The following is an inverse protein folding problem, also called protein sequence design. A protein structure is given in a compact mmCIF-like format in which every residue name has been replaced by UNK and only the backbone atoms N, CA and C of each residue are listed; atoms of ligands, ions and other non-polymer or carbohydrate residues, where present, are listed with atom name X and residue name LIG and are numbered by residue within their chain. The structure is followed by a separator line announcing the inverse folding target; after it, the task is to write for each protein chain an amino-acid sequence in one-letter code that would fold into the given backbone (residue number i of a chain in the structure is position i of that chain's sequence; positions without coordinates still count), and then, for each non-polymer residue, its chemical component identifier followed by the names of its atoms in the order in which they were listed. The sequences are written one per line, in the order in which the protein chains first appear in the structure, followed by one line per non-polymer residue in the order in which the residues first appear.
data_IF_917202152540
#
_entry.id   IF_917202152540
#
_cell.length_a   1.000
_cell.length_b   1.000
_cell.length_c   1.000
_cell.angle_alpha   90.00
_cell.angle_beta   90.00
_cell.angle_gamma   90.00
#
_symmetry.space_group_name_H-M   'P 1'
#
loop_
_entity.id
_entity.type
_entity.pdbx_description
1 polymer ?
#
# COMPACT_ATOMS: atom_id res chain seq x y z
N UNK A 1 2.59 24.64 6.35
CA UNK A 1 1.51 24.07 6.30
C UNK A 1 2.06 23.21 8.01
N UNK A 2 0.79 23.65 8.99
CA UNK A 2 0.62 23.53 10.31
C UNK A 2 -0.48 22.15 10.62
N UNK A 3 0.52 20.67 10.98
CA UNK A 3 -0.89 19.76 11.21
C UNK A 3 -0.65 19.01 12.44
N UNK A 4 -1.93 18.66 12.96
CA UNK A 4 -1.47 17.45 14.34
C UNK A 4 -0.78 16.42 13.86
N UNK A 5 0.50 16.60 14.78
CA UNK A 5 1.23 15.60 15.05
C UNK A 5 0.47 14.09 16.15
N UNK A 6 0.20 13.31 15.64
CA UNK A 6 -0.11 12.03 16.28
C UNK A 6 1.08 11.12 16.66
N UNK A 7 1.47 11.50 17.91
CA UNK A 7 2.46 10.46 18.40
C UNK A 7 2.26 9.35 18.39
N UNK A 8 3.21 8.33 18.10
CA UNK A 8 3.45 7.17 17.79
C UNK A 8 1.90 5.89 16.91
N UNK A 9 1.25 7.19 16.24
CA UNK A 9 0.29 6.97 15.01
C UNK A 9 0.84 5.52 14.11
N UNK A 10 0.02 4.84 13.75
CA UNK A 10 -0.16 3.92 12.62
C UNK A 10 0.04 3.82 11.06
N UNK A 11 0.62 4.55 10.01
CA UNK A 11 -0.02 4.59 9.30
C UNK A 11 -0.66 3.33 8.38
N UNK A 12 -1.85 3.91 7.79
CA UNK A 12 -2.41 3.24 7.48
C UNK A 12 -2.92 3.15 6.14
N UNK A 13 -3.18 2.65 5.07
CA UNK A 13 -3.92 3.02 4.08
C UNK A 13 -4.39 1.56 3.09
N UNK A 14 -5.46 2.42 2.46
CA UNK A 14 -6.69 1.46 1.97
C UNK A 14 -6.78 1.72 0.33
N UNK A 15 -6.42 0.25 -0.13
CA UNK A 15 -6.35 0.33 -1.75
C UNK A 15 -7.88 0.58 -2.30
N UNK A 16 -8.24 1.39 -3.29
CA UNK A 16 -9.09 2.00 -3.89
C UNK A 16 -8.98 1.31 -5.46
N UNK A 17 -10.58 0.89 -6.00
CA UNK A 17 -10.60 0.61 -7.21
C UNK A 17 -11.78 1.44 -7.96
N UNK A 18 -11.87 2.48 -8.53
CA UNK A 18 -13.27 2.67 -9.05
C UNK A 18 -12.86 2.98 -11.09
N UNK A 19 -13.97 2.84 -11.82
CA UNK A 19 -14.39 2.61 -12.81
C UNK A 19 -15.07 4.00 -13.39
N UNK A 20 -15.00 3.81 -14.75
CA UNK A 20 -15.71 5.35 -15.72
C UNK A 20 -17.34 4.99 -15.29
N UNK A 21 -17.35 4.07 -14.72
CA UNK A 21 -19.45 3.60 -14.53
C UNK A 21 -20.23 4.12 -13.07
N UNK A 22 -19.00 4.76 -12.51
CA UNK A 22 -19.14 4.65 -11.18
C UNK A 22 -19.01 3.83 -9.97
N UNK A 23 -18.89 2.59 -10.50
CA UNK A 23 -18.53 1.79 -9.75
C UNK A 23 -17.43 1.76 -8.24
N UNK A 24 -17.60 1.74 -7.05
CA UNK A 24 -15.88 2.03 -6.47
C UNK A 24 -16.20 1.14 -5.34
N UNK A 25 -14.90 0.39 -5.19
CA UNK A 25 -14.72 -0.40 -3.81
C UNK A 25 -13.57 -0.70 -3.38
N UNK A 26 -13.14 -0.66 -2.42
CA UNK A 26 -11.96 -1.00 -1.40
C UNK A 26 -11.46 -1.77 -1.65
N UNK A 27 -10.41 -2.17 -1.56
CA UNK A 27 -9.19 -3.49 -1.89
C UNK A 27 -8.83 -3.60 -0.27
N UNK A 28 -9.44 -3.43 0.83
CA UNK A 28 -8.66 -3.76 2.08
C UNK A 28 -7.90 -2.74 2.35
N UNK A 29 -7.16 -2.84 3.70
CA UNK A 29 -6.23 -2.07 3.88
C UNK A 29 -4.71 -2.34 3.98
N UNK A 30 -3.59 -1.49 3.90
CA UNK A 30 -2.32 -2.00 4.56
C UNK A 30 -1.70 -1.45 5.60
N UNK A 31 -0.89 -1.94 6.76
CA UNK A 31 -0.27 -1.13 7.23
C UNK A 31 1.75 -1.47 6.99
N UNK A 32 1.57 -0.18 6.55
CA UNK A 32 2.92 0.61 6.41
C UNK A 32 3.52 1.67 7.45
N UNK A 33 3.49 0.84 8.49
CA UNK A 33 4.04 2.06 9.70
C UNK A 33 5.29 1.56 10.12
N UNK A 34 6.17 0.07 9.78
CA UNK A 34 7.07 -0.45 9.57
C UNK A 34 8.29 0.98 8.52
N UNK A 35 8.76 2.12 9.06
CA UNK A 35 9.09 2.65 8.45
C UNK A 35 10.64 3.61 8.96
N UNK A 36 11.34 3.65 7.98
CA UNK A 36 12.77 4.28 8.21
C UNK A 36 12.72 5.98 7.55
N UNK A 37 12.93 6.80 8.15
CA UNK A 37 12.75 8.10 8.14
C UNK A 37 11.88 8.77 7.23
N UNK A 38 10.64 8.36 7.65
CA UNK A 38 9.15 8.20 7.14
C UNK A 38 9.56 7.24 5.53
N UNK A 39 9.74 6.84 5.41
CA UNK A 39 9.95 5.75 4.28
C UNK A 39 9.81 4.13 4.39
N UNK A 40 8.73 3.86 3.67
CA UNK A 40 8.22 2.72 3.96
C UNK A 40 9.26 1.26 3.84
N UNK A 41 9.01 0.47 4.53
CA UNK A 41 10.54 -0.35 4.73
C UNK A 41 9.83 -1.83 4.70
N UNK A 42 8.77 -2.38 5.48
CA UNK A 42 7.60 -3.15 5.48
C UNK A 42 6.64 -2.74 5.37
N UNK A 43 5.96 -3.76 4.39
CA UNK A 43 4.25 -3.09 4.56
C UNK A 43 3.73 -4.73 4.90
N UNK A 44 1.95 -5.25 5.25
CA UNK A 44 1.60 -6.02 5.65
C UNK A 44 0.13 -5.60 5.23
N UNK A 45 -0.16 -6.98 5.00
CA UNK A 45 -2.16 -7.15 4.93
C UNK A 45 -3.01 -8.55 4.70
N UNK A 46 -3.41 -8.29 6.01
CA UNK A 46 -4.09 -7.05 6.33
C UNK A 46 -3.39 -6.65 7.68
N UNK A 47 -3.59 -5.86 8.01
CA UNK A 47 -3.62 -4.90 9.02
C UNK A 47 -3.91 -6.15 10.69
N UNK A 48 -2.97 -6.22 11.39
CA UNK A 48 -3.36 -7.11 12.58
C UNK A 48 -3.51 -6.24 14.06
N UNK A 49 -3.36 -4.25 13.72
CA UNK A 49 -2.86 -3.57 15.22
C UNK A 49 -4.16 -2.71 15.05
N UNK A 50 -5.08 -3.17 13.89
CA UNK A 50 -6.44 -1.89 13.90
C UNK A 50 -7.79 -2.80 13.76
N UNK A 51 -8.53 -2.30 14.68
CA UNK A 51 -9.85 -2.89 15.17
C UNK A 51 -10.78 -2.82 13.97
N UNK A 52 -11.73 -3.80 13.80
CA UNK A 52 -12.61 -4.14 12.30
C UNK A 52 -13.46 -2.51 12.14
N UNK A 53 -14.12 -2.30 13.67
CA UNK A 53 -15.24 -1.08 13.49
C UNK A 53 -14.30 -0.06 12.94
N UNK A 54 -13.02 0.37 13.19
CA UNK A 54 -11.89 1.35 12.66
C UNK A 54 -11.47 1.13 10.82
N UNK A 55 -11.20 -0.13 10.70
CA UNK A 55 -11.25 -0.39 9.17
C UNK A 55 -12.42 -0.02 8.63
N UNK A 56 -13.87 -0.55 9.27
CA UNK A 56 -15.04 -0.15 8.17
C UNK A 56 -15.07 1.39 8.23
N UNK A 57 -14.98 1.66 8.90
CA UNK A 57 -14.99 3.46 8.94
C UNK A 57 -14.23 4.67 7.97
N UNK A 58 -12.77 3.38 7.61
CA UNK A 58 -11.46 4.23 6.91
C UNK A 58 -11.89 3.17 5.50
N UNK A 59 -12.51 2.11 5.27
CA UNK A 59 -13.00 1.97 3.70
C UNK A 59 -14.39 2.77 3.30
N UNK A 60 -15.11 3.20 4.27
CA UNK A 60 -16.12 4.23 4.15
C UNK A 60 -15.35 5.30 3.72
N UNK A 61 -14.92 6.22 4.36
CA UNK A 61 -14.38 7.09 4.21
C UNK A 61 -13.50 7.20 2.66
N UNK A 62 -12.50 6.17 2.14
CA UNK A 62 -11.47 5.91 1.05
C UNK A 62 -13.28 6.03 -0.19
N UNK A 63 -13.87 5.34 0.39
CA UNK A 63 -14.79 5.11 -0.50
C UNK A 63 -15.78 6.56 -1.13
N UNK A 64 -15.89 7.19 0.04
CA UNK A 64 -16.82 8.39 -0.11
C UNK A 64 -15.40 9.60 -0.94
N UNK A 65 -14.22 9.90 -0.30
CA UNK A 65 -13.13 10.21 -1.22
C UNK A 65 -13.43 10.00 -2.56
N UNK A 66 -13.21 9.12 -2.67
CA UNK A 66 -13.04 8.57 -4.25
C UNK A 66 -14.09 9.15 -5.10
N UNK A 67 -15.16 9.05 -4.85
CA UNK A 67 -16.88 9.21 -5.35
C UNK A 67 -16.89 10.69 -5.49
N UNK A 68 -16.78 11.26 -4.57
CA UNK A 68 -16.39 12.84 -4.28
C UNK A 68 -15.84 13.33 -5.10
N UNK A 69 -14.42 13.19 -5.31
CA UNK A 69 -13.39 13.71 -6.85
C UNK A 69 -14.01 12.93 -8.26
N UNK A 70 -14.85 12.46 -8.28
CA UNK A 70 -14.95 11.31 -9.67
C UNK A 70 -13.81 10.68 -9.88
N UNK A 71 -12.97 10.17 -9.12
CA UNK A 71 -12.10 9.15 -9.44
C UNK A 71 -11.94 8.24 -10.15
N UNK A 72 -11.24 7.82 -10.99
CA UNK A 72 -10.68 7.00 -12.56
C UNK A 72 -9.62 5.82 -11.91
N UNK A 73 -9.52 4.93 -11.65
CA UNK A 73 -8.24 4.00 -11.60
C UNK A 73 -8.43 3.13 -10.98
N UNK A 74 -7.01 2.98 -10.31
CA UNK A 74 -6.73 2.26 -9.06
C UNK A 74 -5.98 3.72 -8.24
N UNK A 75 -6.20 3.48 -6.61
CA UNK A 75 -5.33 4.64 -6.27
C UNK A 75 -5.10 4.33 -4.69
N UNK A 76 -4.85 4.86 -3.57
CA UNK A 76 -4.79 4.71 -2.36
C UNK A 76 -4.76 6.21 -1.62
N UNK A 77 -5.47 5.50 -0.46
CA UNK A 77 -5.86 6.74 0.56
C UNK A 77 -5.35 6.24 1.80
N UNK A 78 -4.35 7.02 2.03
CA UNK A 78 -3.53 7.16 3.37
C UNK A 78 -4.12 8.01 4.82
N UNK A 79 -3.89 7.37 5.44
CA UNK A 79 -4.49 7.85 7.06
C UNK A 79 -3.30 7.45 7.92
N UNK A 80 -3.51 8.00 8.86
CA UNK A 80 -2.27 7.97 10.60
C UNK A 80 -3.57 7.96 11.35
N UNK A 81 -3.51 6.95 11.86
CA UNK A 81 -4.68 6.05 12.76
C UNK A 81 -3.78 6.21 14.62
N UNK A 82 -4.58 6.83 15.35
CA UNK A 82 -3.93 6.87 16.60
C UNK A 82 -4.45 5.75 17.47
N UNK A 83 -3.45 4.79 17.57
CA UNK A 83 -3.16 3.72 18.24
C UNK A 83 -3.22 3.56 20.44
N UNK A 84 -3.11 4.98 20.16
CA UNK A 84 -3.31 5.59 22.06
C UNK A 84 -4.31 6.02 22.73
N UNK A 85 -5.43 5.83 21.26
CA UNK A 85 -6.77 6.09 21.90
C UNK A 85 -7.29 4.91 22.75
N UNK A 86 -7.56 4.93 24.04
CA UNK A 86 -8.49 4.12 24.64
C UNK A 86 -10.32 3.84 23.61
N UNK A 87 -10.35 4.02 22.84
CA UNK A 87 -11.88 4.00 22.42
C UNK A 87 -12.09 2.64 21.26
N UNK A 88 -12.96 2.38 21.71
CA UNK A 88 -13.02 0.60 20.75
C UNK A 88 -12.90 1.15 19.19
N UNK A 89 -13.59 2.14 18.80
CA UNK A 89 -12.91 2.97 17.54
C UNK A 89 -12.18 4.00 17.66
N UNK A 90 -11.05 3.71 16.84
CA UNK A 90 -9.45 4.54 17.15
C UNK A 90 -9.67 5.47 16.07
N UNK A 91 -9.57 7.12 16.83
CA UNK A 91 -9.79 7.78 15.63
C UNK A 91 -8.54 7.47 14.70
N UNK A 92 -8.54 8.18 13.51
CA UNK A 92 -7.81 8.23 12.23
C UNK A 92 -8.13 9.89 11.20
N UNK A 93 -6.67 9.99 11.17
CA UNK A 93 -6.99 11.34 10.31
C UNK A 93 -6.04 10.65 8.31
N UNK A 94 -6.93 12.06 7.95
CA UNK A 94 -6.73 11.78 6.26
C UNK A 94 -5.01 12.29 6.64
N UNK A 95 -4.33 11.90 5.22
CA UNK A 95 -3.10 12.12 5.02
C UNK A 95 -2.60 12.48 3.72
N UNK A 96 -2.79 11.40 2.72
CA UNK A 96 -2.89 12.07 1.08
C UNK A 96 -3.83 10.89 0.82
N UNK A 97 -3.59 11.19 -0.85
CA UNK A 97 -4.23 9.97 -1.76
C UNK A 97 -3.22 10.21 -2.82
N UNK A 98 -2.55 8.96 -3.03
CA UNK A 98 -1.65 8.65 -4.09
C UNK A 98 -2.78 8.10 -5.49
N UNK A 99 -3.02 9.18 -6.32
CA UNK A 99 -3.57 8.40 -7.66
C UNK A 99 -3.02 7.94 -8.69
N UNK A 100 -1.90 6.59 -8.05
CA UNK A 100 -1.37 6.01 -8.79
C UNK A 100 -1.65 4.67 -8.27
N UNK A 101 -0.95 3.49 -8.97
CA UNK A 101 -0.93 1.91 -8.41
C UNK A 101 1.08 2.45 -7.64
N UNK A 102 0.84 1.72 -6.25
CA UNK A 102 2.13 1.83 -5.25
C UNK A 102 2.88 0.92 -5.00
N UNK A 103 4.24 0.72 -4.56
CA UNK A 103 5.06 -0.25 -4.58
C UNK A 103 4.87 -1.58 -3.69
N UNK A 104 4.01 -1.07 -2.77
CA UNK A 104 3.41 -2.47 -2.03
C UNK A 104 2.16 -2.71 -2.23
N UNK A 105 1.75 -2.51 -3.55
CA UNK A 105 0.39 -3.33 -3.87
C UNK A 105 0.20 -4.95 -3.56
N UNK A 106 1.91 -5.43 -4.26
CA UNK A 106 1.84 -6.88 -4.02
C UNK A 106 0.84 -7.77 -3.12
N UNK A 107 1.09 -7.03 -1.54
CA UNK A 107 0.52 -7.55 -0.41
C UNK A 107 -0.77 -7.85 -0.29
N UNK A 108 -1.54 -6.77 -1.44
CA UNK A 108 -3.08 -6.55 -1.50
C UNK A 108 -3.01 -7.99 -2.45
N UNK A 109 -2.61 -7.89 -3.62
CA UNK A 109 -2.75 -9.00 -4.58
C UNK A 109 -2.96 -10.58 -3.79
N UNK A 110 -1.77 -10.83 -3.50
CA UNK A 110 -1.47 -11.97 -2.44
C UNK A 110 -2.12 -12.41 -1.68
N UNK A 111 -2.98 -11.77 -0.77
CA UNK A 111 -4.38 -11.58 -0.04
C UNK A 111 -5.59 -11.45 -0.85
N UNK A 112 -5.73 -11.38 -1.83
CA UNK A 112 -7.22 -11.43 -2.40
C UNK A 112 -7.15 -12.17 -3.92
N UNK A 113 -5.87 -12.52 -4.03
CA UNK A 113 -5.62 -13.48 -5.87
C UNK A 113 -5.72 -12.27 -6.30
N UNK A 114 -5.63 -11.34 -6.30
CA UNK A 114 -5.98 -10.63 -8.06
C UNK A 114 -4.69 -9.85 -8.39
N UNK A 115 -5.00 -9.51 -10.06
CA UNK A 115 -3.63 -8.85 -10.55
C UNK A 115 -4.66 -7.39 -10.53
N UNK A 116 -3.67 -6.62 -10.11
CA UNK A 116 -3.65 -4.80 -9.61
C UNK A 116 -3.65 -4.21 -10.78
N UNK A 117 -2.68 -4.64 -11.57
CA UNK A 117 -2.22 -3.89 -12.78
C UNK A 117 -3.26 -4.56 -14.00
N UNK A 118 -3.76 -5.79 -14.12
CA UNK A 118 -4.20 -5.99 -14.87
C UNK A 118 -6.11 -5.11 -15.25
N UNK A 119 -6.30 -5.29 -13.48
CA UNK A 119 -7.30 -4.75 -12.96
C UNK A 119 -7.40 -2.82 -13.46
N UNK A 120 -6.23 -2.03 -13.06
CA UNK A 120 -6.09 -1.14 -14.00
C UNK A 120 -6.12 -0.80 -15.47
N UNK A 121 -5.53 -1.10 -15.72
CA UNK A 121 -5.71 -1.48 -17.03
C UNK A 121 -6.97 -1.88 -18.09
N UNK A 122 -7.48 -2.76 -17.38
CA UNK A 122 -9.50 -3.11 -18.01
C UNK A 122 -9.63 -1.90 -17.36
N UNK A 123 -9.69 -1.07 -16.42
CA UNK A 123 -10.52 0.10 -15.81
C UNK A 123 -10.40 1.00 -17.09
N UNK A 124 -9.21 0.96 -17.56
CA UNK A 124 -8.37 2.51 -18.38
C UNK A 124 -8.98 2.23 -20.12
N UNK A 125 -9.40 1.01 -19.95
CA UNK A 125 -9.69 0.65 -21.24
C UNK A 125 -11.19 0.78 -21.27
N UNK A 126 -12.27 1.23 -20.30
CA UNK A 126 -13.22 1.71 -19.97
C UNK A 126 -13.93 0.32 -19.69
N UNK A 127 -13.58 -0.80 -19.09
CA UNK A 127 -14.74 -2.06 -18.50
C UNK A 127 -14.75 -1.84 -17.06
N UNK A 128 -15.71 -2.19 -16.99
CA UNK A 128 -16.59 -1.86 -15.65
C UNK A 128 -16.19 -2.75 -14.79
N UNK A 129 -16.25 -2.66 -13.28
CA UNK A 129 -16.11 -3.14 -12.08
C UNK A 129 -16.95 -4.50 -12.13
N UNK A 130 -16.84 -5.57 -12.34
CA UNK A 130 -18.32 -6.44 -12.28
C UNK A 130 -18.05 -6.98 -10.95
N UNK A 131 -17.57 -6.45 -10.06
CA UNK A 131 -17.34 -6.88 -8.22
C UNK A 131 -17.83 -6.00 -7.56
N UNK A 132 -18.34 -6.57 -6.12
CA UNK A 132 -18.30 -5.33 -4.98
C UNK A 132 -17.79 -5.64 -3.68
N UNK A 133 -17.74 -5.15 -2.52
CA UNK A 133 -16.87 -5.65 -1.79
C UNK A 133 -17.88 -6.79 -0.92
N UNK A 134 -19.00 -6.76 -0.67
CA UNK A 134 -19.32 -8.58 -0.38
C UNK A 134 -19.09 -9.69 -1.14
N UNK A 135 -18.35 -9.61 -2.41
CA UNK A 135 -17.57 -10.59 -2.64
C UNK A 135 -16.01 -10.20 -2.62
N UNK A 136 -15.86 -9.19 -2.17
CA UNK A 136 -14.14 -9.89 -2.11
C UNK A 136 -13.73 -10.08 -0.72
N UNK A 137 -13.23 -11.82 -0.67
CA UNK A 137 -13.00 -11.62 0.25
C UNK A 137 -11.53 -11.98 0.60
N UNK A 138 -10.43 -11.16 1.71
CA UNK A 138 -8.90 -11.26 1.61
C UNK A 138 -8.76 -13.23 2.16
N UNK A 139 -7.87 -13.46 1.89
CA UNK A 139 -7.59 -14.87 2.43
C UNK A 139 -6.34 -14.89 2.86
N UNK A 140 -5.71 -15.12 3.86
CA UNK A 140 -4.40 -15.81 4.73
C UNK A 140 -3.78 -14.03 4.82
N UNK A 141 -2.38 -14.21 5.04
CA UNK A 141 -1.56 -12.67 5.38
C UNK A 141 -0.67 -11.88 4.34
N UNK A 142 -0.09 -11.25 3.98
CA UNK A 142 1.33 -11.17 3.12
C UNK A 142 1.99 -10.00 3.67
N UNK A 143 3.35 -10.18 4.03
CA UNK A 143 4.72 -9.08 3.95
C UNK A 143 5.23 -8.78 2.86
N UNK A 144 5.52 -7.46 2.75
CA UNK A 144 6.79 -7.30 1.72
C UNK A 144 7.50 -6.44 2.47
N UNK A 145 8.36 -7.02 1.90
CA UNK A 145 10.11 -5.97 2.11
C UNK A 145 10.65 -5.56 1.01
N UNK A 146 10.70 -3.92 1.28
CA UNK A 146 12.09 -3.44 0.17
C UNK A 146 13.14 -3.36 0.26
N UNK A 147 13.94 -3.64 -0.58
CA UNK A 147 15.41 -4.28 -0.29
C UNK A 147 16.01 -3.10 -1.02
N UNK A 148 16.81 -2.12 -0.81
CA UNK A 148 17.14 -0.78 -1.21
C UNK A 148 18.82 -1.13 -0.70
N UNK A 149 19.58 -0.45 -2.06
CA UNK A 149 21.12 -0.17 -1.94
C UNK A 149 21.79 0.59 -1.06
N UNK A 150 21.60 0.00 0.13
CA UNK A 150 22.20 1.10 1.26
C UNK A 150 23.24 0.39 2.04
N UNK A 151 24.16 1.05 2.58
CA UNK A 151 25.20 0.33 3.64
C UNK A 151 24.43 0.77 5.33
N UNK A 152 23.92 -0.38 5.83
CA UNK A 152 23.46 -0.06 7.37
C UNK A 152 25.01 0.20 8.18
N UNK A 153 26.34 0.28 7.98
CA UNK A 153 27.22 0.09 8.58
C UNK A 153 27.10 1.97 8.56
N UNK A 154 26.98 2.88 7.50
CA UNK A 154 27.71 3.56 7.51
C UNK A 154 26.11 4.54 7.98
N UNK A 155 25.10 4.34 8.19
CA UNK A 155 23.72 4.72 9.02
C UNK A 155 22.81 4.68 7.10
N UNK A 156 22.59 3.81 6.61
CA UNK A 156 21.76 3.43 5.55
C UNK A 156 22.26 4.56 4.55
N UNK A 157 23.72 4.99 4.06
CA UNK A 157 23.90 6.06 2.94
C UNK A 157 23.54 5.28 1.89
N UNK A 158 23.43 5.62 0.97
CA UNK A 158 22.82 5.11 -0.34
C UNK A 158 24.46 4.68 -0.88
N UNK A 159 24.20 3.45 -1.34
CA UNK A 159 25.41 2.46 -1.59
C UNK A 159 25.43 2.14 -2.95
N UNK A 160 25.52 2.61 -3.95
CA UNK A 160 25.58 2.72 -5.72
C UNK A 160 26.97 1.92 -6.14
N UNK A 161 26.42 0.87 -7.13
CA UNK A 161 27.75 0.01 -7.66
C UNK A 161 27.07 -0.89 -8.26
N UNK A 162 28.44 -1.98 -8.64
CA UNK A 162 27.84 -2.93 -9.11
C UNK A 162 26.98 -3.97 -8.70
N UNK A 163 26.10 -5.00 -9.07
CA UNK A 163 25.40 -6.56 -8.51
C UNK A 163 26.25 -6.92 -9.07
N UNK A 164 26.85 -7.88 -8.23
CA UNK A 164 27.66 -9.04 -8.55
C UNK A 164 27.38 -10.31 -8.72
N UNK A 165 26.28 -10.64 -7.87
CA UNK A 165 25.72 -11.49 -7.97
C UNK A 165 24.20 -11.08 -6.94
N UNK A 166 23.39 -12.04 -7.92
CA UNK A 166 21.68 -11.68 -7.42
C UNK A 166 20.87 -13.31 -7.29
N UNK A 167 20.96 -13.60 -6.26
CA UNK A 167 20.57 -14.88 -5.86
C UNK A 167 19.29 -15.12 -4.98
N UNK A 168 18.13 -15.32 -5.80
CA UNK A 168 16.93 -15.00 -5.60
C UNK A 168 16.65 -16.87 -4.17
N UNK A 169 16.10 -16.86 -3.21
CA UNK A 169 15.38 -17.61 -2.91
C UNK A 169 14.04 -18.48 -3.71
N UNK A 170 13.94 -19.64 -3.36
CA UNK A 170 13.04 -20.51 -3.94
C UNK A 170 11.97 -20.63 -3.93
N UNK A 171 11.35 -19.63 -2.54
CA UNK A 171 10.36 -18.97 -2.03
C UNK A 171 9.70 -18.04 -2.12
N UNK A 172 8.55 -17.20 -2.14
CA UNK A 172 8.25 -16.00 -2.20
C UNK A 172 8.06 -15.74 -3.42
N UNK A 173 7.22 -14.23 -3.67
CA UNK A 173 7.13 -13.42 -4.71
C UNK A 173 8.50 -12.36 -4.49
N UNK A 174 8.96 -11.97 -5.60
CA UNK A 174 9.77 -11.14 -5.91
C UNK A 174 10.16 -10.22 -7.23
N UNK A 175 9.34 -8.79 -6.74
CA UNK A 175 9.32 -7.80 -7.94
C UNK A 175 10.43 -7.11 -7.71
N UNK A 176 11.21 -7.14 -8.75
CA UNK A 176 12.39 -6.33 -9.07
C UNK A 176 13.39 -6.58 -10.53
N UNK A 177 13.74 -5.02 -10.88
CA UNK A 177 13.98 -4.71 -12.13
C UNK A 177 15.77 -4.89 -12.39
N UNK A 178 16.31 -5.29 -11.42
CA UNK A 178 17.65 -5.57 -11.56
C UNK A 178 18.59 -7.17 -11.76
N UNK A 179 19.70 -7.15 -12.39
CA UNK A 179 20.19 -8.26 -12.80
C UNK A 179 21.66 -8.59 -12.11
N UNK A 180 22.20 -9.57 -11.66
CA UNK A 180 23.41 -9.75 -11.88
C UNK A 180 24.30 -9.02 -13.11
N UNK A 181 25.08 -8.32 -12.60
CA UNK A 181 26.05 -7.23 -13.58
C UNK A 181 25.30 -5.93 -13.57
N UNK A 182 24.12 -6.00 -13.77
CA UNK A 182 23.74 -4.70 -13.43
C UNK A 182 24.43 -3.62 -12.49
N UNK A 183 24.32 -2.23 -12.84
CA UNK A 183 24.60 -1.09 -11.71
C UNK A 183 23.75 -0.28 -11.32
N UNK A 184 23.77 -0.16 -9.90
CA UNK A 184 22.70 0.95 -9.26
C UNK A 184 23.68 2.20 -9.10
N UNK A 185 22.90 2.64 -9.84
CA UNK A 185 23.10 4.41 -10.24
C UNK A 185 22.96 4.99 -9.03
N UNK A 186 23.82 6.00 -9.35
CA UNK A 186 24.32 7.63 -7.97
C UNK A 186 22.49 8.46 -8.21
N UNK A 187 22.12 8.40 -9.56
CA UNK A 187 20.81 9.26 -9.98
C UNK A 187 19.88 8.67 -9.86
N UNK A 188 19.43 7.94 -8.44
CA UNK A 188 18.06 7.44 -8.73
C UNK A 188 18.16 7.16 -6.79
#
# INVERSE_FOLDING_TARGET
IIEKYIKGGKHIEIQIARDNHGNCIHLFERDCSSQRRYQKVLEEAPSLSIPEPTKRRMYKAAIDIANKIDYRGLGTIEFIVDVQSHKDELPFFFLEMNTRLQVEHPVTEEILGMDLVELQINIAAGKKLDMDNDKVIPSGHAIEARIYAEDPKNDFLPSPGSIEALNLPKEGRFDFGVRSGDYVSTFY
#
